data_IF_126264870016
#
_entry.id   IF_126264870016
#
_cell.length_a   1.000
_cell.length_b   1.000
_cell.length_c   1.000
_cell.angle_alpha   90.00
_cell.angle_beta   90.00
_cell.angle_gamma   90.00
#
_symmetry.space_group_name_H-M   'P 1'
#
loop_
_entity.id
_entity.type
_entity.pdbx_description
1 polymer ?
#
# COMPACT_ATOMS: atom_id res chain seq x y z
N UNK A 1 -4.68 -10.08 16.14
CA UNK A 1 -3.61 -9.06 15.23
C UNK A 1 -3.79 -7.86 15.39
N UNK A 2 -3.05 -7.10 15.13
CA UNK A 2 -3.08 -5.36 14.91
C UNK A 2 -4.02 -5.16 13.41
N UNK A 3 -3.78 -5.66 12.97
CA UNK A 3 -4.32 -5.90 11.67
C UNK A 3 -5.86 -6.06 11.50
N UNK A 4 -6.42 -7.01 12.35
CA UNK A 4 -7.76 -7.38 12.51
C UNK A 4 -8.67 -5.67 12.87
N UNK A 5 -7.98 -4.93 13.67
CA UNK A 5 -8.39 -4.08 14.42
C UNK A 5 -8.80 -2.74 13.41
N UNK A 6 -8.17 -3.08 12.04
CA UNK A 6 -8.67 -2.38 10.89
C UNK A 6 -9.24 -2.85 10.05
N UNK A 7 -8.77 -3.54 9.34
CA UNK A 7 -9.77 -4.68 8.47
C UNK A 7 -11.44 -5.23 8.93
N UNK A 8 -11.70 -5.25 10.16
CA UNK A 8 -12.64 -5.76 10.53
C UNK A 8 -13.52 -4.50 11.02
N UNK A 9 -13.20 -3.46 11.68
CA UNK A 9 -14.12 -2.48 11.42
C UNK A 9 -14.45 -1.65 10.27
N UNK A 10 -15.88 -1.52 9.61
CA UNK A 10 -15.82 -1.29 9.08
C UNK A 10 -15.99 0.63 8.61
N UNK A 11 -16.05 1.00 9.09
CA UNK A 11 -16.00 2.77 9.37
C UNK A 11 -14.41 3.19 9.18
N UNK A 12 -13.66 2.38 9.63
CA UNK A 12 -12.26 2.20 9.00
C UNK A 12 -11.27 1.79 8.03
N UNK A 13 -11.66 0.13 7.26
CA UNK A 13 -11.38 0.07 6.25
C UNK A 13 -12.30 0.71 5.39
N UNK A 14 -13.58 1.90 5.28
CA UNK A 14 -13.85 2.32 4.12
C UNK A 14 -13.57 3.55 3.90
N UNK A 15 -12.69 4.09 5.00
CA UNK A 15 -11.86 5.59 4.40
C UNK A 15 -10.91 5.35 3.15
N UNK A 16 -11.41 5.95 2.40
CA UNK A 16 -10.32 6.53 1.18
C UNK A 16 -10.11 7.89 1.32
N UNK A 17 -8.76 7.86 0.45
CA UNK A 17 -8.22 9.21 0.15
C UNK A 17 -8.94 10.16 -0.22
N UNK A 18 -9.61 11.65 -0.05
CA UNK A 18 -10.45 12.30 -0.72
C UNK A 18 -8.76 13.49 -1.22
N UNK A 19 -8.03 13.63 -0.61
CA UNK A 19 -6.98 14.51 -1.77
C UNK A 19 -5.40 13.88 -1.06
N UNK A 20 -4.76 14.21 -1.59
CA UNK A 20 -3.06 13.98 -1.77
C UNK A 20 -2.75 13.59 -0.28
N UNK A 21 -3.14 14.72 0.76
CA UNK A 21 -2.60 15.06 2.24
C UNK A 21 -3.46 13.51 2.74
N UNK A 22 -4.68 13.59 2.38
CA UNK A 22 -5.17 12.80 3.27
C UNK A 22 -4.65 11.11 2.79
N UNK A 23 -4.31 10.96 1.76
CA UNK A 23 -3.67 10.12 1.53
C UNK A 23 -2.43 9.91 2.15
N UNK A 24 -1.93 10.90 2.76
CA UNK A 24 -0.68 10.82 3.97
C UNK A 24 -1.19 10.05 5.15
N UNK A 25 -2.03 11.07 5.60
CA UNK A 25 -2.80 10.85 6.72
C UNK A 25 -2.84 9.45 7.17
N UNK A 26 -4.66 9.13 6.95
CA UNK A 26 -4.60 8.02 6.48
C UNK A 26 -3.51 7.12 7.01
N UNK A 27 -3.39 7.12 5.66
CA UNK A 27 -1.74 5.83 5.76
C UNK A 27 -0.81 6.14 6.95
N UNK A 28 -0.45 7.42 7.49
CA UNK A 28 -0.26 7.20 9.10
C UNK A 28 -0.67 6.81 10.16
N UNK A 29 -2.01 7.06 10.10
CA UNK A 29 -2.71 6.89 11.26
C UNK A 29 -3.17 4.88 11.25
N UNK A 30 -3.23 4.41 9.77
CA UNK A 30 -3.18 3.28 10.22
C UNK A 30 -2.11 2.30 10.37
N UNK A 31 -0.69 2.95 9.99
CA UNK A 31 0.12 2.37 10.69
C UNK A 31 0.71 2.53 11.82
N UNK A 32 0.59 3.82 12.37
CA UNK A 32 -0.08 4.00 14.02
C UNK A 32 -0.43 2.60 14.88
N UNK A 33 -1.45 2.22 14.35
CA UNK A 33 -2.50 1.20 14.98
C UNK A 33 -1.72 0.00 15.05
N UNK A 34 -1.25 0.03 13.30
CA UNK A 34 -0.75 -1.47 13.22
C UNK A 34 0.57 -1.38 13.70
N UNK A 35 1.52 -0.60 14.50
CA UNK A 35 2.56 -0.63 15.17
C UNK A 35 2.52 -0.13 16.43
N UNK A 36 0.94 0.12 17.13
CA UNK A 36 1.10 0.54 18.48
C UNK A 36 1.87 -0.10 19.49
N UNK A 37 1.52 -1.55 19.74
CA UNK A 37 3.05 -2.31 20.33
C UNK A 37 4.41 -2.13 19.83
N UNK A 38 4.88 -1.41 18.69
CA UNK A 38 6.26 -1.62 18.80
C UNK A 38 6.99 0.21 18.41
N UNK A 39 6.72 0.79 19.61
CA UNK A 39 6.97 2.65 19.51
C UNK A 39 8.67 2.54 18.67
N UNK A 40 9.39 1.73 19.17
CA UNK A 40 10.68 1.56 18.41
C UNK A 40 10.76 2.04 17.04
N UNK A 41 9.63 1.62 16.54
CA UNK A 41 9.57 1.55 14.96
C UNK A 41 8.66 2.49 14.30
N UNK A 42 8.51 3.85 15.25
CA UNK A 42 7.86 4.91 14.81
C UNK A 42 6.62 4.76 14.35
N UNK A 43 6.00 4.42 14.81
CA UNK A 43 4.35 4.31 14.68
C UNK A 43 4.08 5.68 13.97
N UNK A 44 3.12 5.63 13.11
CA UNK A 44 2.38 6.58 11.96
C UNK A 44 3.35 7.74 11.32
N UNK A 45 4.48 7.28 11.61
CA UNK A 45 5.64 8.32 11.25
C UNK A 45 6.33 7.94 9.91
N UNK A 46 6.59 8.68 8.77
CA UNK A 46 7.43 8.12 7.64
C UNK A 46 8.91 8.01 8.10
N UNK A 47 9.74 7.33 7.32
CA UNK A 47 10.86 6.71 7.07
C UNK A 47 11.82 8.45 7.42
N UNK A 48 12.32 8.26 8.11
CA UNK A 48 13.66 9.29 8.13
C UNK A 48 15.27 9.24 8.06
N UNK A 49 15.19 7.52 7.32
CA UNK A 49 16.30 7.40 6.67
C UNK A 49 16.12 6.26 5.30
N UNK A 50 16.73 6.51 4.54
CA UNK A 50 16.15 5.16 3.32
C UNK A 50 16.47 3.98 3.47
N UNK A 51 15.56 3.52 2.71
CA UNK A 51 15.64 1.84 2.86
C UNK A 51 15.63 1.17 2.15
N UNK A 52 16.02 0.04 2.12
CA UNK A 52 15.66 -1.37 1.17
C UNK A 52 15.40 -2.36 1.29
N UNK A 53 15.05 -3.06 0.36
CA UNK A 53 14.29 -4.69 0.11
C UNK A 53 15.32 -5.60 -0.72
N UNK A 54 15.89 -6.28 -0.34
CA UNK A 54 17.13 -7.06 -0.86
C UNK A 54 18.28 -6.10 -1.88
N UNK A 55 18.29 -6.00 -3.13
CA UNK A 55 18.32 -5.23 -3.86
C UNK A 55 18.03 -4.00 -4.07
N UNK A 56 16.27 -4.35 -3.90
CA UNK A 56 15.91 -2.68 -4.05
C UNK A 56 15.82 -1.52 -3.72
N UNK A 57 16.43 -0.59 -3.75
CA UNK A 57 16.58 0.83 -3.01
C UNK A 57 15.28 1.45 -3.37
N UNK A 58 14.13 1.75 -2.26
CA UNK A 58 13.05 3.00 -2.18
C UNK A 58 13.14 4.19 -2.36
N UNK A 59 12.29 4.69 -2.60
CA UNK A 59 12.07 6.70 -2.63
C UNK A 59 13.15 7.19 -1.33
N UNK A 60 13.92 8.17 -1.48
CA UNK A 60 14.96 8.65 -0.48
C UNK A 60 13.72 9.51 0.10
N UNK A 61 14.01 9.51 1.47
CA UNK A 61 12.97 9.53 2.69
C UNK A 61 12.76 11.17 2.41
N UNK A 62 13.69 11.71 2.04
CA UNK A 62 12.88 13.44 1.96
C UNK A 62 11.89 13.64 0.70
N UNK A 63 11.76 12.89 -0.41
CA UNK A 63 11.54 12.93 -1.83
C UNK A 63 9.82 12.13 -1.21
N UNK A 64 9.65 11.29 -0.33
CA UNK A 64 8.54 10.44 0.25
C UNK A 64 6.94 10.84 -0.10
N UNK A 65 7.00 12.37 1.01
CA UNK A 65 5.34 13.19 0.85
C UNK A 65 5.37 13.54 -1.12
N UNK A 66 6.40 14.62 -1.23
CA UNK A 66 5.92 14.66 -2.43
C UNK A 66 5.90 13.37 -3.92
N UNK A 67 6.35 12.36 -3.50
CA UNK A 67 6.18 11.19 -4.69
C UNK A 67 4.78 10.70 -4.51
N UNK A 68 4.07 10.33 -3.24
CA UNK A 68 2.84 10.63 -2.81
C UNK A 68 1.86 11.09 -3.23
N UNK A 69 2.35 12.48 -3.24
CA UNK A 69 1.26 13.03 -3.64
C UNK A 69 1.28 13.40 -5.55
N UNK A 70 1.98 13.11 -6.08
CA UNK A 70 2.23 13.14 -7.20
C UNK A 70 1.39 11.41 -8.10
N UNK A 71 1.87 10.61 -6.76
CA UNK A 71 1.37 9.66 -6.99
C UNK A 71 -0.33 9.11 -7.09
N UNK A 72 -0.67 10.27 -6.22
CA UNK A 72 -2.29 10.49 -5.90
C UNK A 72 -3.16 10.99 -6.99
N UNK A 73 -2.46 11.97 -7.83
CA UNK A 73 -2.79 12.65 -9.12
C UNK A 73 -3.18 11.61 -10.39
N UNK A 74 -2.14 10.64 -10.48
CA UNK A 74 -2.59 9.85 -11.46
C UNK A 74 -3.37 7.92 -10.75
N UNK A 75 -3.09 7.94 -9.84
CA UNK A 75 -4.26 6.80 -9.00
C UNK A 75 -6.14 7.53 -9.13
N UNK A 76 -6.02 9.04 -9.19
CA UNK A 76 -7.70 9.49 -9.56
C UNK A 76 -7.90 9.32 -10.56
N UNK A 77 -7.06 9.24 -11.79
CA UNK A 77 -7.77 9.29 -13.23
C UNK A 77 -8.15 7.67 -13.41
N UNK A 78 -8.26 6.93 -12.72
CA UNK A 78 -8.97 5.79 -13.23
C UNK A 78 -10.27 5.62 -11.90
N UNK A 79 -11.21 5.42 -12.72
CA UNK A 79 -12.64 5.92 -11.91
C UNK A 79 -13.14 3.52 -11.61
N UNK A 80 -11.82 2.91 -12.13
CA UNK A 80 -12.08 1.06 -12.27
C UNK A 80 -12.21 0.80 -10.61
N UNK A 81 -12.82 0.01 -9.55
CA UNK A 81 -12.17 -0.47 -8.24
C UNK A 81 -10.86 -0.75 -7.98
N UNK A 82 -10.93 -1.65 -9.24
CA UNK A 82 -10.40 -2.77 -9.08
C UNK A 82 -8.47 -2.10 -9.76
N UNK A 83 -8.81 -1.40 -10.87
CA UNK A 83 -7.56 -0.77 -11.18
C UNK A 83 -7.24 0.57 -10.28
N UNK A 84 -7.75 0.78 -9.53
CA UNK A 84 -7.81 1.76 -8.33
C UNK A 84 -7.00 1.22 -7.19
N UNK A 85 -7.49 -0.24 -6.75
CA UNK A 85 -7.04 -1.12 -5.88
C UNK A 85 -5.67 -1.42 -6.40
N UNK A 86 -5.06 -1.89 -7.49
CA UNK A 86 -3.93 -2.23 -7.79
C UNK A 86 -2.98 -1.08 -7.94
N UNK A 87 -3.31 -0.08 -8.61
CA UNK A 87 -2.74 1.44 -8.62
C UNK A 87 -2.37 1.80 -7.18
N UNK A 88 -3.40 1.77 -6.07
CA UNK A 88 -3.04 2.06 -4.88
C UNK A 88 -1.94 1.13 -3.89
N UNK A 89 -1.63 -0.19 -3.96
CA UNK A 89 -1.16 -1.04 -3.87
C UNK A 89 0.30 -0.86 -4.07
N UNK A 90 0.26 -0.56 -5.08
CA UNK A 90 1.49 -0.51 -6.21
C UNK A 90 2.72 0.74 -5.50
N UNK A 91 1.77 2.02 -5.62
CA UNK A 91 1.96 3.09 -4.94
C UNK A 91 3.07 2.93 -3.90
N UNK A 92 1.91 2.48 -2.99
CA UNK A 92 2.25 2.26 -1.27
C UNK A 92 3.43 1.45 -1.31
N UNK A 93 4.05 0.21 -1.83
CA UNK A 93 5.03 -0.29 -2.09
C UNK A 93 6.32 0.02 -2.43
N UNK A 94 6.10 0.58 -3.46
CA UNK A 94 7.03 1.23 -4.50
C UNK A 94 7.65 2.43 -3.51
N UNK A 95 7.00 3.56 -2.78
CA UNK A 95 7.94 4.44 -2.11
C UNK A 95 8.28 3.91 -0.64
N UNK A 96 7.66 2.93 -0.38
CA UNK A 96 7.76 2.49 0.93
C UNK A 96 8.31 3.53 2.01
N UNK A 97 7.32 3.97 2.53
CA UNK A 97 7.10 5.15 3.28
C UNK A 97 7.39 4.81 4.74
N UNK A 98 7.64 3.63 5.59
CA UNK A 98 7.87 3.77 6.89
C UNK A 98 9.07 3.04 7.09
N UNK A 99 9.37 2.82 8.07
CA UNK A 99 10.96 1.19 8.39
C UNK A 99 10.14 0.31 8.61
N UNK A 100 9.11 -0.14 8.51
CA UNK A 100 8.52 -1.70 8.60
C UNK A 100 6.68 -1.59 8.77
N UNK A 101 6.43 -2.58 7.76
CA UNK A 101 5.05 -3.17 7.95
C UNK A 101 4.19 -2.31 6.44
N UNK A 102 5.01 -2.15 5.25
CA UNK A 102 4.36 -1.44 4.31
C UNK A 102 3.21 -2.25 3.66
N UNK A 103 3.68 -3.41 3.83
CA UNK A 103 2.97 -4.50 2.33
C UNK A 103 1.91 -4.66 3.39
N UNK A 104 1.63 -4.63 4.54
CA UNK A 104 0.61 -4.94 5.74
C UNK A 104 -0.28 -3.47 5.30
N UNK A 105 0.19 -2.02 5.06
CA UNK A 105 -0.76 -1.06 4.99
C UNK A 105 -1.22 -0.94 3.25
N UNK A 106 -0.17 -1.47 2.32
CA UNK A 106 -0.66 -1.66 1.23
C UNK A 106 -1.54 -2.67 0.73
N UNK A 107 -1.74 -3.92 1.46
CA UNK A 107 -3.17 -4.37 1.14
C UNK A 107 -4.57 -3.88 1.99
N UNK A 108 -4.08 -3.05 3.00
CA UNK A 108 -5.10 -2.11 3.94
C UNK A 108 -5.75 -1.41 2.97
N UNK A 109 -4.61 -0.71 2.39
CA UNK A 109 -4.92 0.66 1.26
C UNK A 109 -6.19 -0.02 -0.18
N UNK A 110 -5.43 -0.60 -0.06
CA UNK A 110 -5.65 -1.76 -1.78
C UNK A 110 -7.07 -2.06 -1.28
N UNK A 111 -7.33 -2.35 -0.27
CA UNK A 111 -8.55 -3.54 -0.16
C UNK A 111 -9.73 -2.07 0.78
N UNK A 112 -9.31 -0.76 1.06
CA UNK A 112 -10.46 0.20 1.36
C UNK A 112 -10.76 0.78 -0.22
N UNK A 113 -10.33 0.50 -1.51
CA UNK A 113 -10.75 0.51 -2.58
C UNK A 113 -12.03 -0.17 -2.99
N UNK A 114 -11.42 -1.34 -2.64
CA UNK A 114 -12.37 -2.65 -2.71
C UNK A 114 -13.92 -2.60 -2.22
N UNK A 115 -13.99 -2.18 -0.88
CA UNK A 115 -14.78 -2.34 0.01
C UNK A 115 -15.55 -1.42 0.14
N UNK A 116 -15.07 -0.16 0.01
CA UNK A 116 -16.44 0.82 -0.34
C UNK A 116 -17.06 0.69 -1.70
N UNK A 117 -16.97 -0.32 -2.24
CA UNK A 117 -17.69 -0.55 -3.68
C UNK A 117 -18.23 -1.80 -3.59
N UNK A 118 -18.55 -2.26 -2.11
CA UNK A 118 -19.27 -3.66 -2.10
C UNK A 118 -18.59 -4.78 -2.65
N UNK A 119 -16.97 -4.53 -3.11
CA UNK A 119 -16.11 -5.87 -3.44
C UNK A 119 -15.58 -6.60 -3.36
N UNK A 120 -15.49 -8.03 -3.37
CA UNK A 120 -14.42 -9.07 -2.44
C UNK A 120 -13.27 -8.39 -2.22
N UNK A 121 -12.78 -8.69 -0.82
CA UNK A 121 -11.32 -8.47 -0.67
C UNK A 121 -10.37 -9.12 -1.04
N UNK A 122 -9.33 -8.31 -1.73
CA UNK A 122 -8.04 -9.51 -2.22
C UNK A 122 -7.08 -9.88 -1.23
N UNK A 123 -6.82 -10.85 -0.67
CA UNK A 123 -5.73 -11.52 0.08
C UNK A 123 -5.21 -12.48 -0.76
N UNK A 124 -3.64 -11.83 -0.19
CA UNK A 124 -2.23 -12.74 -0.47
C UNK A 124 -1.93 -13.54 0.35
N UNK A 125 -2.29 -14.64 0.03
CA UNK A 125 -2.06 -15.62 1.21
C UNK A 125 0.09 -15.78 1.28
N UNK A 126 0.51 -16.19 1.76
CA UNK A 126 2.13 -16.67 1.98
C UNK A 126 2.40 -17.55 1.42
N UNK A 127 1.76 -18.37 0.67
CA UNK A 127 2.26 -19.39 -0.45
C UNK A 127 2.51 -18.51 -2.11
N UNK A 128 1.58 -17.34 -2.13
CA UNK A 128 2.08 -16.48 -3.31
C UNK A 128 2.83 -15.47 -2.69
N UNK A 129 3.80 -15.73 -2.10
CA UNK A 129 4.69 -14.62 -1.54
C UNK A 129 5.63 -14.43 -2.55
N UNK A 130 6.33 -15.31 -3.50
CA UNK A 130 6.93 -15.35 -4.42
C UNK A 130 6.13 -14.86 -6.22
N UNK A 131 5.05 -15.18 -6.26
CA UNK A 131 4.31 -14.67 -7.37
C UNK A 131 4.56 -13.16 -7.22
N UNK A 132 3.81 -12.39 -5.86
CA UNK A 132 3.74 -11.19 -5.52
C UNK A 132 5.06 -10.58 -5.41
N UNK A 133 5.88 -10.87 -5.02
CA UNK A 133 7.15 -10.36 -5.39
C UNK A 133 7.59 -10.48 -6.43
N UNK A 134 7.82 -11.09 -7.58
CA UNK A 134 8.43 -11.20 -8.58
C UNK A 134 7.46 -10.51 -9.28
N UNK A 135 6.11 -10.81 -9.70
CA UNK A 135 5.32 -9.65 -10.27
C UNK A 135 5.45 -8.08 -9.92
N UNK A 136 5.56 -7.43 -8.67
CA UNK A 136 6.28 -5.96 -8.37
C UNK A 136 7.38 -5.93 -8.86
N UNK A 137 8.56 -6.95 -9.11
CA UNK A 137 9.96 -6.62 -9.26
C UNK A 137 9.69 -6.12 -11.53
N UNK A 138 8.92 -7.39 -11.63
CA UNK A 138 8.20 -7.46 -13.37
C UNK A 138 7.71 -6.28 -13.87
N UNK A 139 6.88 -5.30 -12.48
CA UNK A 139 6.18 -3.81 -13.11
C UNK A 139 7.71 -3.03 -13.15
N UNK A 140 8.18 -3.15 -11.54
CA UNK A 140 9.26 -2.33 -11.50
C UNK A 140 10.50 -1.72 -12.61
N UNK A 141 10.88 -3.01 -12.89
CA UNK A 141 12.26 -3.09 -13.95
C UNK A 141 11.95 -2.94 -15.20
N UNK A 142 10.66 -3.71 -15.80
CA UNK A 142 10.59 -4.09 -17.12
C UNK A 142 9.27 -3.41 -17.59
N UNK A 143 8.58 -2.79 -16.71
CA UNK A 143 6.88 -2.35 -17.21
C UNK A 143 6.10 -3.31 -17.01
N UNK A 144 6.13 -4.20 -17.33
CA UNK A 144 5.32 -5.99 -17.35
C UNK A 144 4.24 -5.73 -16.04
N UNK A 145 2.82 -5.23 -16.39
CA UNK A 145 2.08 -5.15 -16.26
C UNK A 145 1.00 -5.89 -15.61
N UNK A 146 1.24 -7.01 -16.20
CA UNK A 146 0.30 -8.35 -16.97
C UNK A 146 0.54 -9.32 -15.66
N UNK A 147 1.63 -9.49 -15.17
CA UNK A 147 1.78 -10.47 -14.33
C UNK A 147 1.43 -9.91 -12.70
N UNK A 148 1.24 -8.96 -12.87
CA UNK A 148 0.83 -8.00 -11.73
C UNK A 148 -0.43 -7.75 -11.44
N UNK A 149 -1.22 -7.62 -12.53
CA UNK A 149 -2.61 -7.50 -12.86
C UNK A 149 -2.90 -9.41 -12.83
N UNK A 150 -2.26 -9.70 -13.50
CA UNK A 150 -3.18 -11.83 -13.31
C UNK A 150 -2.70 -12.18 -11.60
N UNK A 151 -1.40 -12.07 -11.15
CA UNK A 151 -1.47 -12.33 -9.61
C UNK A 151 -1.96 -11.18 -8.65
N UNK A 152 -2.90 -10.45 -8.72
CA UNK A 152 -4.18 -9.98 -8.16
C UNK A 152 -5.57 -10.68 -8.62
N UNK A 153 -6.17 -10.64 -9.67
CA UNK A 153 -7.17 -11.70 -10.17
C UNK A 153 -7.26 -12.77 -9.45
N UNK A 154 -5.90 -13.48 -9.13
CA UNK A 154 -5.89 -15.42 -8.94
C UNK A 154 -5.98 -15.13 -7.07
N UNK A 155 -5.30 -13.88 -6.64
CA UNK A 155 -5.30 -13.92 -5.21
C UNK A 155 -6.36 -14.09 -4.36
#
# INVERSE_FOLDING_TARGET
>A
MCTDQIVSNRNEISLQPKGANDLLKIAGDRHAVLLSARTSKKPGQFKDINNRAGNTEFVDWNLVPGTLKRGYEWYTLSQHPFAKAACMMFMIIEVHRFLDVNGRIARIMMNAELDTKGLSKIIIPIVYREDYMGSLKKLTKLRDRDAYISMLLRA
#
